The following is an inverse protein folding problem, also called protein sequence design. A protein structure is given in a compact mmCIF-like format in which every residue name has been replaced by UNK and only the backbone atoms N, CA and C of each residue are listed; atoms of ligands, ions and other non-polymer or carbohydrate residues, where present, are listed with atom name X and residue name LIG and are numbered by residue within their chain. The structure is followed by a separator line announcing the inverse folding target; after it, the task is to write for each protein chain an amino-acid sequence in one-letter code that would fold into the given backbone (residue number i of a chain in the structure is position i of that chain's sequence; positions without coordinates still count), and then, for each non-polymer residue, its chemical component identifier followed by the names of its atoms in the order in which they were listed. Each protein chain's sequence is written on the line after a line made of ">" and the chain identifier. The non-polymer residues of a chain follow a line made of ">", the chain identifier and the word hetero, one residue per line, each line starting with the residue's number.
data_IF_108602225287
#
_entry.id   IF_108602225287
#
_cell.length_a   1.000
_cell.length_b   1.000
_cell.length_c   1.000
_cell.angle_alpha   90.00
_cell.angle_beta   90.00
_cell.angle_gamma   90.00
#
_symmetry.space_group_name_H-M   'P 1'
#
loop_
_entity.id
_entity.type
_entity.pdbx_description
1 polymer ?
#
# COMPACT_ATOMS: atom_id res chain seq x y z
N UNK A 1 34.14 8.94 19.51
CA UNK A 1 34.07 9.66 18.74
C UNK A 1 32.78 10.47 19.33
N UNK A 2 33.16 12.10 18.78
CA UNK A 2 32.53 12.81 19.77
C UNK A 2 30.73 12.64 19.50
N UNK A 3 29.71 12.79 20.50
CA UNK A 3 28.41 12.53 20.16
C UNK A 3 27.76 13.55 19.37
N UNK A 4 27.87 14.86 19.50
CA UNK A 4 27.64 16.12 19.17
C UNK A 4 28.06 16.02 17.45
N UNK A 5 29.23 15.71 16.97
CA UNK A 5 29.54 15.34 15.73
C UNK A 5 28.53 14.53 14.64
N UNK A 6 28.20 13.04 15.48
CA UNK A 6 27.20 12.10 15.30
C UNK A 6 25.39 12.86 15.02
N UNK A 7 25.22 14.00 15.85
CA UNK A 7 24.04 14.28 15.90
C UNK A 7 24.06 15.32 14.30
N UNK A 8 24.83 16.06 14.40
CA UNK A 8 25.58 17.20 13.65
C UNK A 8 25.54 16.20 11.83
N UNK A 9 25.96 14.71 11.98
CA UNK A 9 26.24 14.39 10.82
C UNK A 9 24.87 13.28 10.39
N UNK A 10 24.14 13.20 11.77
CA UNK A 10 22.58 12.71 11.41
C UNK A 10 21.61 13.93 10.58
N UNK A 11 21.54 15.09 11.52
CA UNK A 11 21.11 15.97 11.31
C UNK A 11 21.19 16.97 9.58
N UNK A 12 22.46 16.81 8.84
CA UNK A 12 23.10 16.92 7.81
C UNK A 12 22.21 15.97 6.54
N UNK A 13 22.11 14.47 7.13
CA UNK A 13 21.95 13.48 6.23
C UNK A 13 20.11 13.62 5.59
N UNK A 14 19.39 14.00 7.09
CA UNK A 14 18.22 14.12 6.70
C UNK A 14 17.60 15.75 5.84
N UNK A 15 18.30 16.74 6.51
CA UNK A 15 18.51 17.67 5.31
C UNK A 15 18.99 17.82 4.26
N UNK A 16 19.86 17.34 3.84
CA UNK A 16 20.10 16.70 2.12
C UNK A 16 19.03 15.68 1.43
N UNK A 17 18.24 15.27 2.48
CA UNK A 17 17.11 14.29 1.87
C UNK A 17 15.98 15.20 1.26
N UNK A 18 15.24 15.02 -0.29
CA UNK A 18 14.05 15.57 -0.47
C UNK A 18 12.58 15.40 0.47
N UNK A 19 12.24 16.57 1.04
CA UNK A 19 11.34 16.52 1.87
C UNK A 19 10.35 15.38 1.63
N UNK A 20 9.46 14.87 2.37
CA UNK A 20 8.49 13.88 1.90
C UNK A 20 7.13 14.58 1.68
N UNK A 21 6.71 14.26 -0.16
CA UNK A 21 5.60 14.73 0.35
C UNK A 21 3.82 14.31 1.00
N UNK A 22 3.49 15.40 1.26
CA UNK A 22 2.48 15.22 1.74
C UNK A 22 2.87 14.81 3.44
N UNK A 23 4.06 15.60 3.79
CA UNK A 23 4.59 14.90 5.23
C UNK A 23 3.67 15.91 6.52
N UNK A 24 2.68 17.01 6.31
CA UNK A 24 1.93 17.34 7.46
C UNK A 24 1.03 16.52 7.34
N UNK A 25 0.24 16.24 6.36
CA UNK A 25 -1.26 15.64 6.27
C UNK A 25 -0.56 14.01 7.03
N UNK A 26 0.48 13.36 6.88
CA UNK A 26 0.85 11.75 7.09
C UNK A 26 0.60 12.07 8.72
N UNK A 27 1.52 13.21 8.92
CA UNK A 27 1.83 13.51 10.47
C UNK A 27 0.75 13.54 11.24
N UNK A 28 -0.39 14.12 10.56
CA UNK A 28 -1.65 14.50 11.35
C UNK A 28 -2.70 13.40 11.24
N UNK A 29 -2.51 12.27 10.13
CA UNK A 29 -3.54 10.90 10.20
C UNK A 29 -2.79 10.34 11.44
N UNK A 30 -1.33 10.30 11.17
CA UNK A 30 -0.84 9.05 12.59
C UNK A 30 -0.50 9.42 13.93
N UNK A 31 -0.83 11.21 14.20
CA UNK A 31 -1.40 11.58 15.14
C UNK A 31 -2.59 11.51 15.89
N UNK A 32 -3.57 11.52 14.61
CA UNK A 32 -5.23 10.97 15.38
C UNK A 32 -5.32 9.49 15.71
N UNK A 33 -4.44 8.00 14.59
CA UNK A 33 -4.25 7.28 14.91
C UNK A 33 -3.57 6.75 16.52
N UNK A 34 -2.65 7.51 16.90
CA UNK A 34 -1.61 7.30 18.02
C UNK A 34 -3.08 7.50 19.22
N UNK A 35 -3.78 8.88 19.03
CA UNK A 35 -4.28 9.11 19.75
C UNK A 35 -6.11 8.63 20.06
N UNK A 36 -6.36 8.23 19.32
CA UNK A 36 -7.36 7.14 18.91
C UNK A 36 -7.35 5.87 20.02
N UNK A 37 -5.91 4.98 19.63
CA UNK A 37 -5.75 3.85 20.60
C UNK A 37 -5.16 4.41 21.70
N UNK A 38 -4.75 5.40 22.31
CA UNK A 38 -4.08 6.30 23.72
C UNK A 38 -5.61 5.71 24.81
N UNK A 39 -4.40 5.33 26.01
CA UNK A 39 -5.94 5.27 27.19
C UNK A 39 -6.56 6.61 27.58
N UNK A 40 -8.18 6.16 27.66
CA UNK A 40 -8.97 6.58 27.92
C UNK A 40 -9.61 6.23 29.17
N UNK A 41 -9.60 7.25 30.56
CA UNK A 41 -10.29 6.56 31.80
C UNK A 41 -10.02 5.71 31.87
N UNK A 42 -10.45 4.82 32.45
CA UNK A 42 -9.80 3.02 33.48
C UNK A 42 -9.77 2.20 32.04
N UNK A 43 -9.83 2.71 30.91
CA UNK A 43 -9.44 1.58 29.74
C UNK A 43 -8.11 1.67 29.22
N UNK A 44 -7.14 0.35 29.53
CA UNK A 44 -6.35 0.65 29.01
C UNK A 44 -5.62 0.82 28.00
N UNK A 45 -4.97 1.68 27.17
CA UNK A 45 -4.75 1.79 25.44
C UNK A 45 -4.33 0.28 24.88
N UNK A 46 -4.47 0.55 23.44
CA UNK A 46 -4.14 -0.55 22.65
C UNK A 46 -2.76 -0.28 22.06
N UNK A 47 -2.44 -1.82 22.35
CA UNK A 47 -0.93 -1.87 21.93
C UNK A 47 -0.62 -0.96 20.48
N UNK A 48 0.42 -0.61 20.39
CA UNK A 48 1.03 0.10 18.63
C UNK A 48 1.90 -1.00 18.58
N UNK A 49 1.99 -1.24 17.23
CA UNK A 49 3.34 -1.44 16.83
C UNK A 49 3.40 -0.75 15.52
N UNK A 50 4.90 -0.43 15.43
CA UNK A 50 4.87 0.08 13.72
C UNK A 50 5.76 -1.37 12.94
N UNK A 51 5.21 -2.16 11.65
CA UNK A 51 6.08 -2.48 10.99
C UNK A 51 6.43 -2.22 9.86
N UNK A 52 7.57 -2.15 9.50
CA UNK A 52 7.94 -2.06 7.51
C UNK A 52 7.88 -2.88 7.09
N UNK A 53 7.60 -2.86 5.84
CA UNK A 53 7.51 -3.99 4.61
C UNK A 53 7.87 -3.50 3.58
N UNK A 54 8.91 -4.64 2.81
CA UNK A 54 8.92 -4.16 1.29
C UNK A 54 9.67 -3.63 0.85
N UNK A 55 10.44 -3.26 -0.40
CA UNK A 55 11.86 -3.11 -0.87
C UNK A 55 12.33 -1.71 -0.46
N UNK A 56 13.21 -1.13 -0.78
CA UNK A 56 13.57 0.42 -0.75
C UNK A 56 14.78 0.84 -2.10
N UNK A 57 14.37 1.33 -3.04
CA UNK A 57 14.80 1.69 -4.10
C UNK A 57 15.75 3.42 -3.87
N UNK A 58 16.88 3.42 -4.16
CA UNK A 58 17.76 4.33 -4.51
C UNK A 58 18.11 5.01 -5.71
N UNK A 59 17.40 5.83 -6.24
CA UNK A 59 17.86 6.53 -7.80
C UNK A 59 19.29 7.02 -7.84
N UNK A 60 20.27 6.78 -9.16
CA UNK A 60 21.25 6.64 -9.44
C UNK A 60 21.34 8.29 -10.43
N UNK A 61 20.53 9.14 -10.88
CA UNK A 61 20.33 10.00 -11.21
C UNK A 61 18.69 10.99 -11.04
N UNK A 62 18.96 11.90 -11.08
CA UNK A 62 17.75 13.26 -10.93
C UNK A 62 16.05 12.66 -11.44
N UNK A 63 16.72 11.97 -12.80
CA UNK A 63 15.48 11.65 -14.21
C UNK A 63 15.64 10.09 -13.71
N UNK A 64 15.14 9.49 -12.86
CA UNK A 64 15.16 8.26 -12.00
C UNK A 64 15.11 7.08 -13.50
N UNK A 65 16.51 6.79 -13.66
CA UNK A 65 15.71 5.16 -14.90
C UNK A 65 17.30 4.28 -14.47
N UNK A 66 17.96 4.75 -13.71
CA UNK A 66 18.70 3.20 -12.81
C UNK A 66 18.43 3.94 -11.79
N UNK A 67 18.81 2.81 -10.85
CA UNK A 67 18.22 2.59 -9.44
C UNK A 67 19.22 1.60 -9.15
N UNK A 68 19.25 1.55 -7.31
CA UNK A 68 19.54 0.33 -6.53
C UNK A 68 18.30 0.09 -5.90
N UNK A 69 18.12 -1.52 -5.99
CA UNK A 69 17.06 -1.86 -5.25
C UNK A 69 17.49 -3.04 -4.14
N UNK A 70 16.88 -2.95 -2.85
CA UNK A 70 16.56 -3.45 -2.17
C UNK A 70 15.16 -4.55 -2.05
N UNK A 71 15.85 -5.37 -2.46
CA UNK A 71 14.55 -6.00 -3.39
C UNK A 71 13.66 -7.29 -2.01
N UNK A 72 12.65 -7.07 -1.72
CA UNK A 72 11.84 -7.50 -1.04
C UNK A 72 10.37 -7.39 -1.34
N UNK A 73 9.61 -8.95 -1.66
CA UNK A 73 8.56 -8.93 -1.29
C UNK A 73 7.32 -8.14 -0.42
N UNK A 74 7.73 -8.35 0.53
CA UNK A 74 6.95 -7.88 1.32
C UNK A 74 6.49 -9.15 2.40
N UNK A 75 6.17 -10.19 1.62
CA UNK A 75 5.23 -11.18 2.21
C UNK A 75 5.47 -11.50 3.49
N UNK A 76 6.67 -11.34 4.30
CA UNK A 76 6.69 -11.09 5.40
C UNK A 76 6.28 -10.34 6.55
N UNK A 77 6.22 -9.33 6.34
CA UNK A 77 5.48 -8.21 7.53
C UNK A 77 4.35 -8.15 6.98
N UNK A 78 3.85 -8.44 5.92
CA UNK A 78 1.87 -8.60 5.86
C UNK A 78 1.87 -9.95 6.21
N UNK A 79 2.17 -11.20 6.78
CA UNK A 79 2.74 -12.11 7.22
C UNK A 79 2.54 -11.65 8.80
N UNK A 80 2.80 -10.92 9.06
CA UNK A 80 3.04 -10.15 10.55
C UNK A 80 2.20 -9.69 11.07
N UNK A 81 0.93 -8.86 9.78
CA UNK A 81 0.03 -7.53 10.22
C UNK A 81 -1.40 -8.29 10.01
N UNK A 82 -1.71 -9.63 9.75
CA UNK A 82 -2.68 -10.62 9.02
C UNK A 82 -2.43 -10.55 7.01
N UNK A 83 -2.42 -12.10 7.25
CA UNK A 83 -1.42 -12.23 6.00
C UNK A 83 -2.09 -11.33 4.85
N UNK A 84 -1.68 -10.58 4.24
CA UNK A 84 -1.08 -10.64 2.28
C UNK A 84 -0.19 -9.23 2.68
N UNK A 85 0.84 -9.94 1.79
CA UNK A 85 1.59 -8.17 0.91
C UNK A 85 0.54 -7.20 0.42
N UNK A 86 -0.54 -6.78 0.67
CA UNK A 86 -1.22 -5.60 0.97
C UNK A 86 -2.64 -6.35 1.59
N UNK A 87 -3.01 -5.70 3.32
CA UNK A 87 -4.06 -6.14 3.18
C UNK A 87 -5.17 -6.50 2.69
N UNK A 88 -5.89 -7.19 2.57
CA UNK A 88 -7.31 -8.00 1.78
C UNK A 88 -7.25 -8.30 0.61
N UNK A 89 -6.15 -8.82 -0.04
CA UNK A 89 -5.86 -9.67 -1.42
C UNK A 89 -5.68 -11.27 -1.40
N UNK A 90 -6.07 -11.80 0.15
CA UNK A 90 -5.84 -13.07 0.34
C UNK A 90 -6.59 -14.28 -0.76
N UNK A 91 -7.43 -14.25 -1.04
CA UNK A 91 -8.42 -14.86 -2.53
C UNK A 91 -8.53 -14.13 -3.45
N UNK A 92 -7.52 -13.41 -3.95
CA UNK A 92 -7.13 -13.18 -5.14
C UNK A 92 -6.26 -13.91 -5.95
N UNK A 93 -6.50 -14.21 -7.26
CA UNK A 93 -4.76 -14.47 -7.85
C UNK A 93 -4.04 -13.96 -8.22
N UNK A 94 -2.83 -14.93 -8.35
CA UNK A 94 -1.51 -13.84 -8.44
C UNK A 94 -1.64 -12.30 -9.46
N UNK A 95 -2.98 -12.65 -10.84
CA UNK A 95 -2.98 -11.89 -11.97
C UNK A 95 -4.35 -11.96 -12.07
N UNK A 96 -5.01 -10.93 -10.99
CA UNK A 96 -6.29 -10.31 -11.14
C UNK A 96 -6.88 -10.19 -11.91
N UNK A 97 -6.31 -8.68 -13.20
CA UNK A 97 -6.87 -8.50 -14.01
C UNK A 97 -7.22 -9.34 -15.27
N UNK A 98 -6.23 -10.62 -15.19
CA UNK A 98 -6.08 -11.25 -16.54
C UNK A 98 -7.32 -12.44 -15.81
N UNK A 99 -7.59 -12.98 -14.47
CA UNK A 99 -8.05 -13.90 -13.82
C UNK A 99 -9.53 -13.67 -12.90
N UNK A 100 -9.63 -12.24 -12.52
CA UNK A 100 -11.07 -11.85 -12.11
C UNK A 100 -11.85 -11.31 -13.10
N UNK A 101 -11.75 -11.08 -14.43
CA UNK A 101 -12.21 -10.27 -15.56
C UNK A 101 -12.28 -11.17 -16.51
N UNK A 102 -13.45 -10.99 -17.17
CA UNK A 102 -13.70 -11.78 -18.64
C UNK A 102 -14.48 -10.57 -18.99
N UNK A 103 -14.47 -10.52 -20.55
CA UNK A 103 -14.61 -9.86 -21.76
C UNK A 103 -16.55 -10.31 -22.17
N UNK A 104 -17.40 -9.69 -21.56
CA UNK A 104 -18.73 -9.73 -22.36
C UNK A 104 -19.06 -9.50 -23.80
N UNK A 105 -19.74 -10.90 -24.16
CA UNK A 105 -19.60 -10.73 -25.45
C UNK A 105 -20.29 -9.58 -25.95
N UNK A 106 -19.96 -8.79 -27.34
CA UNK A 106 -20.47 -7.88 -28.06
C UNK A 106 -22.05 -8.48 -28.34
N UNK A 107 -23.08 -7.43 -28.16
CA UNK A 107 -24.26 -7.44 -29.10
C UNK A 107 -24.05 -6.56 -29.76
N UNK A 108 -24.11 -7.25 -31.07
CA UNK A 108 -24.72 -7.28 -32.53
C UNK A 108 -25.96 -6.54 -32.56
N UNK A 109 -26.59 -5.73 -32.00
CA UNK A 109 -27.72 -5.12 -32.92
C UNK A 109 -27.84 -3.87 -33.63
N UNK A 110 -28.56 -4.43 -34.67
CA UNK A 110 -28.70 -3.81 -36.41
C UNK A 110 -27.36 -3.19 -36.65
N UNK A 111 -26.23 -3.64 -36.29
CA UNK A 111 -25.04 -2.78 -37.03
C UNK A 111 -24.18 -1.75 -36.45
N UNK A 112 -24.23 -1.71 -35.23
CA UNK A 112 -23.24 -0.93 -34.33
C UNK A 112 -23.23 -1.89 -33.19
N UNK A 113 -21.73 -1.55 -33.26
CA UNK A 113 -20.85 -1.98 -32.00
C UNK A 113 -21.43 -1.40 -31.02
N UNK A 114 -21.87 -1.89 -29.82
CA UNK A 114 -21.52 -1.22 -28.71
C UNK A 114 -20.51 -2.15 -27.82
N UNK A 115 -19.95 -0.97 -27.23
CA UNK A 115 -18.82 -1.17 -26.10
C UNK A 115 -18.79 -2.57 -25.22
N UNK A 116 -17.43 -3.39 -25.66
CA UNK A 116 -17.66 -4.98 -25.16
C UNK A 116 -17.68 -4.57 -23.57
N UNK A 117 -18.25 -4.50 -22.33
CA UNK A 117 -18.08 -4.62 -21.20
C UNK A 117 -17.37 -5.11 -20.59
N UNK A 118 -16.55 -5.05 -19.57
CA UNK A 118 -15.57 -5.82 -18.64
C UNK A 118 -16.50 -6.32 -17.69
N UNK A 119 -17.12 -7.54 -17.54
CA UNK A 119 -17.29 -8.50 -16.37
C UNK A 119 -16.56 -9.08 -15.28
N UNK A 120 -17.01 -9.19 -14.34
CA UNK A 120 -16.04 -10.04 -13.14
C UNK A 120 -16.46 -11.84 -13.83
N UNK A 121 -15.57 -12.53 -13.88
CA UNK A 121 -15.66 -14.08 -13.61
C UNK A 121 -16.37 -14.80 -12.14
N UNK A 122 -17.78 -14.98 -12.27
CA UNK A 122 -18.58 -15.57 -11.31
C UNK A 122 -17.95 -16.58 -10.09
N UNK A 123 -16.79 -17.31 -10.43
CA UNK A 123 -15.93 -17.67 -9.71
C UNK A 123 -15.22 -16.48 -8.79
N UNK A 124 -15.06 -15.47 -9.12
CA UNK A 124 -14.25 -14.65 -8.48
C UNK A 124 -14.97 -13.56 -7.74
N UNK A 125 -16.45 -13.64 -8.20
CA UNK A 125 -17.51 -12.12 -7.82
C UNK A 125 -17.92 -12.21 -6.29
N UNK A 126 -17.61 -13.15 -5.52
CA UNK A 126 -17.71 -12.50 -4.34
C UNK A 126 -16.47 -12.06 -3.38
N UNK A 127 -15.39 -12.78 -3.90
CA UNK A 127 -13.89 -12.31 -3.80
C UNK A 127 -13.75 -10.65 -3.96
N UNK A 128 -14.07 -10.47 -5.53
CA UNK A 128 -13.64 -8.73 -5.83
C UNK A 128 -14.77 -8.04 -5.05
N UNK A 129 -16.05 -8.55 -5.04
CA UNK A 129 -17.15 -7.74 -4.20
C UNK A 129 -16.87 -7.04 -2.75
N UNK A 130 -16.29 -8.61 -1.76
CA UNK A 130 -15.77 -8.63 -0.58
C UNK A 130 -14.54 -6.98 -0.24
N UNK A 131 -13.63 -8.05 -1.83
CA UNK A 131 -12.69 -6.21 -1.56
C UNK A 131 -13.20 -4.79 -1.67
N UNK A 132 -14.52 -4.60 -2.78
CA UNK A 132 -14.59 -3.54 -3.08
C UNK A 132 -15.81 -3.16 -1.90
N UNK A 133 -16.18 -3.84 -1.65
CA UNK A 133 -17.19 -3.15 -0.11
C UNK A 133 -16.53 -2.63 1.35
N UNK A 134 -15.45 -2.98 1.53
CA UNK A 134 -14.44 -2.81 2.62
C UNK A 134 -14.20 -1.52 2.11
N UNK A 135 -13.98 -0.76 1.04
CA UNK A 135 -13.09 0.48 0.86
C UNK A 135 -14.32 1.80 0.92
N UNK A 136 -15.24 1.47 1.20
CA UNK A 136 -16.68 2.73 0.67
C UNK A 136 -17.17 2.97 2.94
#
# INVERSE_FOLDING_TARGET
>A
MDSAAFHEEIDSFFDSAPPLKDSAKITDKLNQFIQFDSPSGEVRGRRVVCVTSGGTTVPLEQRCVRYIDNFSSGNRGAASTEGTCQPYCRSLPEDPLLECFELADDFNFQGYWVMSNISVRQSHSEAVKGAIRDHH
#
